data_IF_452890187208
#
_entry.id   IF_452890187208
#
_cell.length_a   1.000
_cell.length_b   1.000
_cell.length_c   1.000
_cell.angle_alpha   90.00
_cell.angle_beta   90.00
_cell.angle_gamma   90.00
#
_symmetry.space_group_name_H-M   'P 1'
#
loop_
_entity.id
_entity.type
_entity.pdbx_description
1 polymer ?
#
# COMPACT_ATOMS: atom_id res chain seq x y z
N UNK A 1 -30.56 19.25 -45.39
CA UNK A 1 -31.55 17.97 -45.16
C UNK A 1 -31.04 16.62 -45.04
N UNK A 2 -30.27 15.84 -43.93
CA UNK A 2 -31.28 15.56 -42.23
C UNK A 2 -29.99 15.76 -41.16
N UNK A 3 -30.28 15.81 -40.14
CA UNK A 3 -29.92 16.10 -38.78
C UNK A 3 -29.86 14.58 -38.24
N UNK A 4 -28.96 14.99 -37.33
CA UNK A 4 -28.51 13.50 -36.13
C UNK A 4 -27.20 12.94 -36.19
N UNK A 5 -26.57 13.43 -34.67
CA UNK A 5 -26.97 13.29 -33.78
C UNK A 5 -25.34 12.68 -32.73
N UNK A 6 -24.56 14.16 -32.38
CA UNK A 6 -23.79 13.45 -31.65
C UNK A 6 -23.89 12.82 -29.87
N UNK A 7 -23.25 11.65 -30.09
CA UNK A 7 -23.69 10.71 -28.88
C UNK A 7 -21.72 11.20 -28.02
N UNK A 8 -22.41 12.47 -27.00
CA UNK A 8 -21.03 12.38 -25.81
C UNK A 8 -21.51 10.80 -24.90
N UNK A 9 -20.30 10.33 -24.93
CA UNK A 9 -20.63 8.94 -24.09
C UNK A 9 -19.34 9.55 -22.96
N UNK A 10 -20.04 10.27 -22.18
CA UNK A 10 -19.42 10.71 -20.45
C UNK A 10 -18.93 9.28 -19.80
N UNK A 11 -18.09 8.78 -19.15
CA UNK A 11 -17.65 7.74 -18.53
C UNK A 11 -18.10 8.22 -17.09
N UNK A 12 -19.00 7.46 -16.15
CA UNK A 12 -19.67 7.81 -14.95
C UNK A 12 -18.14 7.82 -14.21
N UNK A 13 -18.22 9.00 -13.44
CA UNK A 13 -17.16 8.81 -11.82
C UNK A 13 -18.44 8.00 -11.28
N UNK A 14 -17.67 6.62 -10.82
CA UNK A 14 -17.79 5.75 -9.67
C UNK A 14 -17.40 6.61 -8.42
N UNK A 15 -17.98 7.30 -7.91
CA UNK A 15 -17.73 7.59 -6.63
C UNK A 15 -17.71 6.23 -5.76
N UNK A 16 -16.59 5.95 -5.13
CA UNK A 16 -16.39 5.05 -4.18
C UNK A 16 -16.81 6.18 -3.04
N UNK A 17 -17.64 5.33 -2.60
CA UNK A 17 -18.00 5.13 -1.37
C UNK A 17 -17.57 5.11 -0.43
N UNK A 18 -16.86 6.45 0.53
CA UNK A 18 -15.80 6.20 1.36
C UNK A 18 -16.44 5.79 2.88
N UNK A 19 -16.10 4.67 2.51
CA UNK A 19 -16.45 3.73 3.90
C UNK A 19 -16.55 4.34 5.51
N UNK A 20 -16.17 5.81 5.71
CA UNK A 20 -15.23 6.11 6.64
C UNK A 20 -16.03 7.80 6.90
N UNK A 21 -16.96 7.71 6.66
CA UNK A 21 -17.74 9.21 6.42
C UNK A 21 -19.01 9.06 7.40
N UNK A 22 -19.43 7.77 6.97
CA UNK A 22 -20.44 7.05 8.51
C UNK A 22 -19.82 7.29 9.55
N UNK A 23 -18.85 6.51 10.00
CA UNK A 23 -18.48 6.22 11.52
C UNK A 23 -17.88 8.20 11.86
N UNK A 24 -17.58 8.58 11.30
CA UNK A 24 -16.63 9.89 11.58
C UNK A 24 -18.19 11.01 11.78
N UNK A 25 -18.96 11.13 11.19
CA UNK A 25 -20.40 11.96 10.68
C UNK A 25 -20.88 11.21 11.96
N UNK A 26 -21.69 9.81 12.15
CA UNK A 26 -22.21 9.30 13.92
C UNK A 26 -21.16 9.89 14.93
N UNK A 27 -19.66 10.13 14.82
CA UNK A 27 -19.16 10.37 16.08
C UNK A 27 -19.65 11.50 16.36
N UNK A 28 -18.97 12.58 15.33
CA UNK A 28 -19.33 14.13 15.27
C UNK A 28 -21.10 14.84 15.58
N UNK A 29 -22.01 13.40 15.30
CA UNK A 29 -23.47 13.56 15.86
C UNK A 29 -23.28 13.14 17.39
N UNK A 30 -22.78 12.26 18.00
CA UNK A 30 -23.08 11.71 18.86
C UNK A 30 -22.29 13.11 19.60
N UNK A 31 -21.23 13.18 19.39
CA UNK A 31 -20.38 14.29 20.32
C UNK A 31 -20.57 16.56 20.53
N UNK A 32 -21.66 16.43 19.19
CA UNK A 32 -22.75 17.46 18.99
C UNK A 32 -24.03 17.30 20.29
N UNK A 33 -24.37 15.87 20.26
CA UNK A 33 -25.29 15.93 21.53
C UNK A 33 -25.18 15.69 22.54
N UNK A 34 -23.97 15.12 22.79
CA UNK A 34 -23.50 14.80 23.84
C UNK A 34 -23.52 16.45 24.90
N UNK A 35 -22.45 17.40 23.79
CA UNK A 35 -22.10 18.71 24.15
C UNK A 35 -23.55 19.23 24.35
N UNK A 36 -24.35 18.99 23.77
CA UNK A 36 -25.93 19.81 23.78
C UNK A 36 -26.29 19.55 25.35
N UNK A 37 -26.09 17.91 25.38
CA UNK A 37 -26.92 16.85 26.97
C UNK A 37 -25.87 17.76 27.91
N UNK A 38 -24.65 18.32 28.05
CA UNK A 38 -23.91 18.39 28.76
C UNK A 38 -23.71 20.13 29.54
N UNK A 39 -23.95 20.66 28.28
CA UNK A 39 -23.90 22.34 27.89
C UNK A 39 -25.18 23.05 27.88
N UNK A 40 -25.92 22.47 27.30
CA UNK A 40 -27.24 23.06 27.08
C UNK A 40 -28.22 23.36 27.85
N UNK A 41 -28.32 22.31 28.96
CA UNK A 41 -29.22 22.11 30.16
C UNK A 41 -29.12 22.77 31.54
N UNK A 42 -28.01 24.35 32.06
CA UNK A 42 -28.09 25.05 32.46
C UNK A 42 -27.63 24.50 34.41
N UNK A 43 -28.13 22.95 34.25
CA UNK A 43 -28.39 22.16 35.74
C UNK A 43 -27.34 21.67 36.19
N UNK A 44 -26.22 22.19 37.23
CA UNK A 44 -25.28 21.37 38.17
C UNK A 44 -25.79 20.02 38.08
N UNK A 45 -25.37 19.59 37.41
CA UNK A 45 -25.03 17.93 37.20
C UNK A 45 -24.06 17.75 38.50
N UNK A 46 -24.05 16.15 38.87
CA UNK A 46 -23.08 16.10 40.33
C UNK A 46 -21.85 15.51 39.24
N UNK A 47 -20.51 16.82 39.70
CA UNK A 47 -19.42 16.83 39.24
C UNK A 47 -18.60 15.14 38.57
N UNK A 48 -19.27 14.21 39.28
CA UNK A 48 -19.35 13.17 39.23
C UNK A 48 -19.42 12.05 37.81
N UNK A 49 -20.80 12.77 37.14
CA UNK A 49 -21.22 12.48 35.46
C UNK A 49 -20.49 12.73 35.14
N UNK A 50 -20.21 14.41 34.89
CA UNK A 50 -19.63 15.04 34.13
C UNK A 50 -18.06 14.54 33.76
N UNK A 51 -17.13 14.17 34.74
CA UNK A 51 -15.92 13.33 35.06
C UNK A 51 -16.29 12.07 34.23
N UNK A 52 -17.36 11.21 34.60
CA UNK A 52 -17.52 10.17 34.10
C UNK A 52 -17.32 9.97 32.37
N UNK A 53 -18.24 10.82 32.11
CA UNK A 53 -19.07 11.51 30.59
C UNK A 53 -17.49 11.76 30.14
N UNK A 54 -16.94 13.00 30.67
CA UNK A 54 -15.43 13.12 29.82
C UNK A 54 -14.34 11.82 29.89
N UNK A 55 -14.11 10.93 30.64
CA UNK A 55 -13.49 9.42 30.72
C UNK A 55 -14.05 8.75 29.97
N UNK A 56 -15.10 8.50 29.50
CA UNK A 56 -15.58 7.39 28.44
C UNK A 56 -15.04 8.51 27.37
N UNK A 57 -15.77 9.56 26.68
CA UNK A 57 -15.31 10.20 25.30
C UNK A 57 -13.71 10.09 25.31
N UNK A 58 -12.88 10.72 26.02
CA UNK A 58 -11.63 10.61 25.30
C UNK A 58 -10.72 9.32 25.89
N UNK A 59 -11.39 7.80 26.00
CA UNK A 59 -11.66 6.59 26.02
C UNK A 59 -11.76 5.97 24.42
N UNK A 60 -12.90 6.46 24.26
CA UNK A 60 -13.38 6.44 22.75
C UNK A 60 -12.22 7.00 22.07
N UNK A 61 -12.02 8.08 22.12
CA UNK A 61 -10.94 8.88 20.75
C UNK A 61 -10.03 8.17 20.59
N UNK A 62 -9.26 7.82 22.18
CA UNK A 62 -7.96 6.68 22.34
C UNK A 62 -8.11 5.69 21.32
N UNK A 63 -8.96 4.79 21.77
CA UNK A 63 -9.45 3.70 20.83
C UNK A 63 -9.96 4.14 19.72
N UNK A 64 -10.17 4.80 19.16
CA UNK A 64 -10.73 5.42 17.74
C UNK A 64 -9.02 5.60 16.95
N UNK A 65 -8.36 6.58 17.59
CA UNK A 65 -6.96 6.85 16.97
C UNK A 65 -6.13 5.31 16.98
N UNK A 66 -6.17 4.70 18.28
CA UNK A 66 -4.92 3.15 17.90
C UNK A 66 -5.75 2.58 16.90
N UNK A 67 -7.20 2.27 16.83
CA UNK A 67 -7.87 1.74 15.43
C UNK A 67 -7.19 2.16 13.82
N UNK A 68 -7.15 3.45 14.04
CA UNK A 68 -6.52 4.35 12.78
C UNK A 68 -5.43 3.86 12.51
N UNK A 69 -4.20 4.42 13.66
CA UNK A 69 -3.14 3.53 13.77
C UNK A 69 -2.37 1.88 13.85
N UNK A 70 -3.37 1.61 14.07
CA UNK A 70 -3.39 -0.16 13.60
C UNK A 70 -3.75 -0.14 12.16
N UNK A 71 -4.83 0.66 11.55
CA UNK A 71 -5.43 0.25 9.87
C UNK A 71 -3.81 0.87 9.14
N UNK A 72 -3.33 2.02 9.84
CA UNK A 72 -2.05 2.64 8.35
C UNK A 72 -1.04 1.73 9.06
N UNK A 73 -0.66 1.47 10.22
CA UNK A 73 0.35 0.13 10.22
C UNK A 73 0.44 -1.02 9.42
N UNK A 74 -0.73 -1.60 9.37
CA UNK A 74 -1.26 -3.37 8.53
C UNK A 74 -1.20 -2.83 6.61
N UNK A 75 -0.33 -3.31 6.16
CA UNK A 75 -0.13 -2.81 4.79
C UNK A 75 -1.31 -4.39 4.20
N UNK A 76 -1.81 -3.71 3.13
CA UNK A 76 -2.75 -4.44 3.03
C UNK A 76 -2.26 -4.99 1.53
N UNK A 77 -3.25 -6.72 1.65
CA UNK A 77 -2.45 -6.92 -0.01
C UNK A 77 -3.23 -6.73 -0.66
N UNK A 78 -2.35 -6.61 -1.74
CA UNK A 78 -3.10 -6.46 -3.58
C UNK A 78 -2.09 -7.14 -4.77
N UNK A 79 -3.02 -7.81 -5.46
CA UNK A 79 -2.38 -8.63 -6.73
C UNK A 79 -2.16 -6.84 -7.90
N UNK A 80 -2.41 -6.10 -7.59
CA UNK A 80 -2.11 -4.57 -8.80
C UNK A 80 -1.17 -4.14 -8.06
N UNK A 81 -0.27 -4.01 -9.17
CA UNK A 81 1.47 -3.35 -9.01
C UNK A 81 1.28 -1.82 -8.46
N UNK A 82 0.38 -1.00 -8.95
CA UNK A 82 0.61 0.59 -8.87
C UNK A 82 0.18 0.44 -7.44
N UNK A 83 -1.40 -0.10 -7.53
CA UNK A 83 -1.30 -0.39 -5.29
C UNK A 83 -0.33 -0.94 -4.35
N UNK A 84 0.25 -1.73 -4.95
CA UNK A 84 1.68 -1.80 -3.91
C UNK A 84 2.60 -1.19 -3.68
N UNK A 85 2.78 -0.45 -4.85
CA UNK A 85 3.54 0.68 -4.74
C UNK A 85 3.36 1.72 -3.67
N UNK A 86 2.45 2.07 -4.11
CA UNK A 86 1.38 3.16 -3.50
C UNK A 86 1.31 2.65 -1.65
N UNK A 87 1.01 1.50 -1.75
CA UNK A 87 1.20 0.75 -0.26
C UNK A 87 2.07 0.92 0.71
N UNK A 88 3.51 0.35 -0.23
CA UNK A 88 4.88 -0.07 0.47
C UNK A 88 5.59 1.76 0.33
N UNK A 89 5.04 3.09 -0.25
CA UNK A 89 5.32 4.03 0.24
C UNK A 89 5.29 4.58 1.67
N UNK A 90 4.43 3.78 2.64
CA UNK A 90 4.64 3.87 3.84
C UNK A 90 5.39 3.22 4.70
N UNK A 91 6.34 2.21 4.32
CA UNK A 91 7.34 1.73 4.62
C UNK A 91 8.74 2.23 4.06
N UNK A 92 8.66 2.51 2.87
CA UNK A 92 9.57 3.13 1.67
C UNK A 92 9.55 4.72 1.48
N UNK A 93 9.17 5.84 1.97
CA UNK A 93 8.67 6.83 1.21
C UNK A 93 9.89 7.27 0.09
N UNK A 94 9.14 7.67 -1.12
CA UNK A 94 10.23 8.47 -1.95
C UNK A 94 10.78 7.58 -3.15
N UNK A 95 10.42 5.99 -3.32
CA UNK A 95 10.47 5.18 -3.78
C UNK A 95 9.36 4.46 -5.03
N UNK A 96 8.41 5.49 -5.16
CA UNK A 96 7.46 5.22 -5.90
C UNK A 96 7.80 5.46 -7.47
N UNK A 97 8.30 6.68 -7.77
CA UNK A 97 9.06 6.91 -9.21
C UNK A 97 9.56 5.81 -9.81
N UNK A 98 10.94 5.61 -8.48
CA UNK A 98 11.69 4.66 -9.24
C UNK A 98 11.30 3.38 -9.17
N UNK A 99 9.98 2.87 -8.51
CA UNK A 99 9.42 1.43 -8.93
C UNK A 99 8.97 1.41 -9.71
N UNK A 100 7.89 1.95 -10.12
CA UNK A 100 6.84 2.47 -11.30
C UNK A 100 7.93 2.25 -12.81
N UNK A 101 8.60 3.44 -12.50
CA UNK A 101 9.83 3.54 -14.04
C UNK A 101 10.45 2.40 -14.09
N UNK A 102 11.43 1.76 -13.11
CA UNK A 102 12.18 0.04 -13.38
C UNK A 102 10.44 -1.17 -13.71
N UNK A 103 9.23 -0.86 -13.24
CA UNK A 103 8.63 -1.50 -14.04
C UNK A 103 7.96 -1.51 -15.53
N UNK A 104 7.70 -0.16 -15.29
CA UNK A 104 7.56 0.12 -17.00
C UNK A 104 8.61 0.27 -17.97
N UNK A 105 9.89 0.60 -17.53
CA UNK A 105 11.27 -0.26 -18.59
C UNK A 105 11.37 -1.69 -18.65
N UNK A 106 10.92 -2.53 -17.62
CA UNK A 106 11.15 -3.99 -17.93
C UNK A 106 10.15 -4.94 -18.35
N UNK A 107 8.49 -3.98 -18.44
CA UNK A 107 7.87 -5.18 -19.58
C UNK A 107 6.35 -4.41 -19.27
N UNK A 108 6.25 -3.09 -18.28
CA UNK A 108 4.88 -2.41 -18.05
C UNK A 108 4.16 -2.99 -17.02
N UNK A 109 3.60 -2.25 -16.02
CA UNK A 109 2.88 -2.53 -15.20
C UNK A 109 1.64 -3.59 -15.17
N UNK A 110 2.01 -5.14 -15.58
CA UNK A 110 0.95 -6.14 -15.66
C UNK A 110 1.93 -6.47 -16.68
N UNK A 111 2.23 -6.59 -17.72
CA UNK A 111 2.92 -6.86 -19.02
C UNK A 111 4.37 -8.32 -18.38
N UNK A 112 3.90 -9.55 -18.74
CA UNK A 112 5.14 -10.34 -18.45
C UNK A 112 6.28 -10.58 -18.97
N UNK A 113 7.44 -9.82 -17.88
CA UNK A 113 9.02 -9.39 -18.40
C UNK A 113 9.59 -11.16 -18.44
N UNK A 114 10.01 -11.25 -19.92
CA UNK A 114 10.69 -12.39 -20.23
C UNK A 114 11.96 -12.59 -19.52
N UNK A 115 12.73 -13.67 -19.15
CA UNK A 115 14.36 -13.70 -18.47
C UNK A 115 14.89 -13.88 -19.95
N UNK A 116 15.60 -12.90 -20.27
CA UNK A 116 16.45 -12.88 -21.63
C UNK A 116 18.33 -13.18 -21.31
N UNK A 117 18.93 -13.52 -20.37
CA UNK A 117 20.05 -13.83 -19.93
C UNK A 117 20.78 -15.22 -19.52
N UNK A 118 21.21 -15.07 -20.64
CA UNK A 118 22.72 -16.47 -20.91
C UNK A 118 22.81 -17.37 -19.14
N UNK A 119 22.54 -18.64 -19.83
CA UNK A 119 22.68 -19.55 -18.65
C UNK A 119 24.01 -18.97 -17.96
N UNK A 120 23.63 -19.30 -16.27
CA UNK A 120 24.92 -19.20 -15.24
C UNK A 120 25.15 -21.07 -14.57
N UNK A 121 24.50 -21.69 -15.57
CA UNK A 121 24.72 -23.25 -14.96
C UNK A 121 24.27 -23.75 -16.51
N UNK A 122 25.44 -24.26 -16.85
CA UNK A 122 25.84 -25.66 -18.34
C UNK A 122 24.37 -26.86 -17.72
N UNK A 123 23.62 -26.96 -18.46
CA UNK A 123 22.44 -27.92 -18.79
C UNK A 123 21.13 -27.79 -18.41
N UNK A 124 20.77 -26.64 -18.23
CA UNK A 124 19.84 -26.25 -17.67
C UNK A 124 19.16 -25.00 -19.18
N UNK A 125 18.47 -25.89 -20.57
CA UNK A 125 17.90 -25.35 -21.76
C UNK A 125 16.55 -24.46 -21.37
N UNK A 126 16.49 -23.44 -21.60
CA UNK A 126 15.51 -22.35 -22.05
C UNK A 126 14.69 -22.42 -21.61
N UNK A 127 14.18 -22.80 -20.87
CA UNK A 127 12.60 -22.95 -20.06
C UNK A 127 12.19 -21.22 -19.87
N UNK A 128 11.44 -20.62 -20.41
CA UNK A 128 10.70 -19.29 -20.59
C UNK A 128 10.28 -19.12 -19.04
N UNK A 129 11.69 -18.50 -17.96
CA UNK A 129 11.32 -18.34 -16.81
C UNK A 129 10.02 -17.00 -16.76
N UNK A 130 8.90 -16.96 -16.17
CA UNK A 130 7.87 -15.93 -15.69
C UNK A 130 8.75 -14.92 -14.91
N UNK A 131 9.18 -13.90 -15.53
CA UNK A 131 9.75 -12.62 -14.70
C UNK A 131 7.91 -12.17 -13.92
N UNK A 132 8.86 -11.84 -12.93
CA UNK A 132 7.64 -10.73 -12.32
C UNK A 132 7.44 -9.29 -12.50
N UNK A 133 6.58 -8.69 -11.83
CA UNK A 133 6.25 -6.88 -11.75
C UNK A 133 8.13 -5.67 -11.88
N UNK A 134 8.56 -6.41 -11.66
CA UNK A 134 10.57 -6.16 -11.18
C UNK A 134 11.20 -7.37 -11.74
N UNK A 135 12.47 -7.19 -12.19
CA UNK A 135 13.16 -8.40 -12.84
C UNK A 135 14.38 -8.49 -11.54
N UNK A 136 14.15 -9.28 -10.96
CA UNK A 136 14.69 -9.92 -10.12
C UNK A 136 15.48 -11.30 -10.19
N UNK A 137 16.35 -11.43 -10.18
CA UNK A 137 17.07 -12.80 -10.29
C UNK A 137 16.16 -13.63 -8.21
N UNK A 138 15.99 -14.80 -8.46
CA UNK A 138 15.24 -15.31 -7.37
C UNK A 138 15.61 -15.68 -6.29
N UNK A 139 17.24 -15.30 -6.25
CA UNK A 139 18.17 -15.49 -5.49
C UNK A 139 18.29 -14.25 -4.40
N UNK A 140 18.35 -13.06 -5.62
CA UNK A 140 17.92 -10.91 -5.38
C UNK A 140 16.80 -11.25 -4.31
N UNK A 141 15.50 -11.72 -4.91
CA UNK A 141 14.51 -11.47 -4.52
C UNK A 141 13.76 -12.14 -3.26
N UNK A 142 14.20 -13.15 -3.01
CA UNK A 142 14.28 -14.00 -1.76
C UNK A 142 15.33 -13.18 -1.07
N UNK A 143 16.37 -12.86 -0.61
CA UNK A 143 17.36 -12.43 0.05
C UNK A 143 16.63 -10.91 0.59
N UNK A 144 16.27 -9.71 -0.61
CA UNK A 144 16.04 -8.71 -0.28
C UNK A 144 14.14 -8.75 0.13
N UNK A 145 13.44 -9.44 -0.26
CA UNK A 145 12.30 -9.85 0.08
C UNK A 145 12.48 -10.06 1.85
N UNK A 146 12.73 -11.10 2.55
CA UNK A 146 13.24 -11.30 3.58
C UNK A 146 13.68 -9.86 4.34
N UNK A 147 14.50 -9.37 4.60
CA UNK A 147 15.05 -8.46 4.68
C UNK A 147 14.45 -6.95 4.89
N UNK A 148 12.93 -6.99 3.78
CA UNK A 148 12.41 -5.89 3.71
C UNK A 148 11.35 -5.93 4.58
N UNK A 149 10.67 -7.14 4.77
CA UNK A 149 9.44 -7.85 5.73
C UNK A 149 10.45 -7.46 7.35
N UNK A 150 11.71 -8.28 7.61
CA UNK A 150 12.13 -7.70 8.48
C UNK A 150 12.56 -6.44 9.10
N UNK A 151 12.77 -5.38 8.20
CA UNK A 151 12.66 -4.08 8.21
C UNK A 151 10.95 -3.63 8.61
N UNK A 152 10.72 -4.10 7.81
CA UNK A 152 9.20 -3.20 8.39
C UNK A 152 8.38 -3.35 9.40
N UNK A 153 8.17 -4.61 9.79
CA UNK A 153 8.36 -5.42 11.61
C UNK A 153 8.87 -4.42 12.25
N UNK A 154 10.19 -4.25 12.06
CA UNK A 154 11.00 -3.03 13.05
C UNK A 154 10.49 -1.91 13.20
N UNK A 155 10.10 -1.72 11.47
CA UNK A 155 9.20 -0.34 11.94
C UNK A 155 7.65 -0.19 12.57
N UNK A 156 7.66 -0.92 13.33
CA UNK A 156 5.76 -1.30 13.66
C UNK A 156 5.26 -1.59 12.06
N UNK A 157 5.38 -1.87 11.52
CA UNK A 157 4.34 -2.03 10.09
C UNK A 157 3.72 -4.01 10.37
N UNK A 158 3.15 -4.35 9.89
CA UNK A 158 2.56 -6.09 10.01
C UNK A 158 1.70 -6.31 8.67
N UNK A 159 2.59 -7.08 8.33
CA UNK A 159 1.95 -8.02 6.61
C UNK A 159 1.19 -8.77 7.09
N UNK A 160 0.05 -9.01 6.72
CA UNK A 160 -1.02 -10.28 6.34
C UNK A 160 0.03 -11.11 5.78
N UNK A 161 0.08 -12.41 7.38
CA UNK A 161 0.71 -13.38 6.70
C UNK A 161 0.00 -13.89 5.56
N UNK A 162 0.30 -13.77 4.35
CA UNK A 162 0.07 -14.89 3.42
C UNK A 162 1.07 -15.31 2.04
N UNK A 163 0.81 -16.79 2.24
CA UNK A 163 1.94 -17.26 0.83
C UNK A 163 2.60 -16.66 -0.36
N UNK A 164 1.07 -15.82 -0.43
CA UNK A 164 1.10 -15.34 -1.72
C UNK A 164 2.04 -13.71 -1.76
N UNK A 165 2.10 -13.57 -0.43
CA UNK A 165 3.04 -12.38 -0.43
C UNK A 165 4.83 -12.70 -0.75
N UNK A 166 5.07 -13.81 0.02
CA UNK A 166 6.52 -14.41 -0.39
C UNK A 166 6.86 -14.82 -1.96
N UNK A 167 5.55 -15.05 -2.68
CA UNK A 167 5.82 -15.26 -3.56
C UNK A 167 6.83 -14.28 -4.44
N UNK A 168 7.47 -14.81 -5.20
CA UNK A 168 8.56 -14.34 -6.39
C UNK A 168 7.36 -13.37 -7.10
N UNK A 169 6.22 -13.70 -7.58
CA UNK A 169 5.36 -13.18 -8.78
C UNK A 169 4.44 -12.42 -8.10
N UNK A 170 4.46 -11.90 -6.72
CA UNK A 170 3.51 -11.19 -5.71
C UNK A 170 3.66 -9.65 -6.09
N UNK A 171 2.99 -9.15 -6.47
CA UNK A 171 3.37 -7.15 -7.04
C UNK A 171 3.65 -6.59 -5.24
N UNK A 172 2.98 -7.11 -4.56
CA UNK A 172 3.32 -6.41 -3.06
C UNK A 172 5.10 -6.98 -2.62
N UNK A 173 4.59 -8.24 -2.47
CA UNK A 173 6.07 -9.11 -2.36
C UNK A 173 7.23 -8.15 -3.35
N UNK A 174 7.09 -8.13 -4.56
CA UNK A 174 8.17 -6.83 -4.89
C UNK A 174 8.56 -6.19 -5.14
N UNK A 175 7.31 -4.64 -5.25
CA UNK A 175 7.10 -3.27 -4.12
C UNK A 175 8.02 -3.61 -2.72
N UNK A 176 8.16 -4.07 -1.81
CA UNK A 176 8.54 -4.11 -0.42
C UNK A 176 10.26 -4.81 -0.94
N UNK A 177 10.06 -5.66 -1.92
CA UNK A 177 11.91 -6.07 -1.92
C UNK A 177 12.84 -4.86 -2.61
N UNK A 178 11.67 -4.58 -3.85
CA UNK A 178 12.61 -3.08 -4.43
C UNK A 178 12.74 -2.08 -3.28
N UNK A 179 11.24 -1.85 -2.83
CA UNK A 179 11.68 -0.64 -1.71
C UNK A 179 12.63 -0.50 -0.85
N UNK A 180 12.64 -1.80 -0.25
CA UNK A 180 14.45 -1.85 0.17
C UNK A 180 15.65 -1.90 -0.23
N UNK A 181 15.49 -2.31 -1.49
CA UNK A 181 16.82 -2.31 -2.16
C UNK A 181 17.05 -0.96 -2.17
N UNK A 182 16.30 -0.18 -2.87
CA UNK A 182 16.23 1.40 -3.21
C UNK A 182 16.32 2.20 -2.13
N UNK A 183 15.90 1.81 -1.20
CA UNK A 183 15.57 2.99 0.07
C UNK A 183 16.58 2.83 1.09
N UNK A 184 16.90 1.01 1.54
CA UNK A 184 18.04 0.93 3.05
C UNK A 184 19.06 0.11 2.27
N UNK A 185 18.89 -0.48 1.29
CA UNK A 185 20.35 -1.41 0.97
C UNK A 185 21.39 -0.56 -0.17
N UNK A 186 20.35 0.69 -0.24
CA UNK A 186 21.11 1.58 -1.81
C UNK A 186 21.75 1.14 -2.86
N UNK A 187 21.33 -0.60 -2.98
CA UNK A 187 21.69 -1.21 -3.91
C UNK A 187 20.99 -1.44 -5.50
N UNK A 188 20.47 -0.19 -6.05
CA UNK A 188 19.73 -0.26 -7.02
C UNK A 188 20.39 -1.25 -7.87
N UNK A 189 21.72 -1.71 -8.07
CA UNK A 189 22.23 -2.71 -8.94
C UNK A 189 21.61 -4.14 -9.47
N UNK A 190 20.68 -4.39 -8.59
CA UNK A 190 20.83 -6.17 -7.94
C UNK A 190 19.60 -6.64 -9.04
N UNK A 191 18.64 -5.21 -9.32
CA UNK A 191 17.71 -5.82 -10.37
C UNK A 191 18.05 -6.03 -11.65
N UNK A 192 18.03 -7.00 -12.60
CA UNK A 192 18.56 -6.84 -14.00
C UNK A 192 18.81 -5.78 -14.00
N UNK A 193 19.63 -5.93 -15.46
CA UNK A 193 20.61 -4.85 -16.07
C UNK A 193 19.79 -4.12 -17.16
N UNK A 194 18.33 -3.99 -17.95
CA UNK A 194 17.68 -3.54 -18.53
C UNK A 194 17.68 -1.96 -17.92
N UNK A 195 17.36 -1.83 -16.56
CA UNK A 195 17.52 -0.16 -15.91
C UNK A 195 19.05 0.06 -15.87
N UNK A 196 20.40 -0.64 -15.97
CA UNK A 196 21.41 0.17 -16.22
C UNK A 196 21.28 1.05 -17.24
N UNK A 197 20.77 1.09 -17.62
CA UNK A 197 20.84 1.26 -19.21
C UNK A 197 19.87 2.16 -19.84
N UNK A 198 18.91 1.77 -19.00
CA UNK A 198 17.36 2.46 -18.79
C UNK A 198 16.86 3.50 -18.36
N UNK A 199 17.71 4.08 -17.20
CA UNK A 199 17.82 4.34 -16.42
C UNK A 199 15.93 4.92 -15.82
N UNK A 200 15.96 3.84 -14.55
CA UNK A 200 15.28 4.57 -13.79
C UNK A 200 15.49 5.48 -12.56
N UNK A 201 14.96 6.56 -13.14
CA UNK A 201 14.27 7.95 -12.34
C UNK A 201 13.10 7.56 -11.69
#
# INVERSE_FOLDING_TARGET
MTILAAALIAPAAQAHSTPQTGDLERFLQQRQAHHQYVCANGRRKPKRWHCKALRWTHREQREHQQAKRLRYLTLPETNDWVTAVRVVQRVYPGTESWLLSCSAAEGGHGDWVRYGGGSYYPGYEWTDQVGGQLQFRFSTFGGAYRRSVDYAHNHGFRLRRDSLLSAWLSPMGQALAGGYLRKVDGSSGWHWAASVNNGCG
#
